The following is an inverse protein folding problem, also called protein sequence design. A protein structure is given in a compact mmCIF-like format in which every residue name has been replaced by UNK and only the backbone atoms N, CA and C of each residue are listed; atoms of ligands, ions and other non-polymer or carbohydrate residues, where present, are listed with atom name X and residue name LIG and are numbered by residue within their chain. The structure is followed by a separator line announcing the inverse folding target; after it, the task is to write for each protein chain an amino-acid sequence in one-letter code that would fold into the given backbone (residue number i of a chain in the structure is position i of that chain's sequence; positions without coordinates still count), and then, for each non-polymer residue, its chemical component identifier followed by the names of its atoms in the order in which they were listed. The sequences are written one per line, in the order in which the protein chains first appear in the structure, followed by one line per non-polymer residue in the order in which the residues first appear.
data_IF_057333004952
#
_entry.id   IF_057333004952
#
_cell.length_a   1.000
_cell.length_b   1.000
_cell.length_c   1.000
_cell.angle_alpha   90.00
_cell.angle_beta   90.00
_cell.angle_gamma   90.00
#
_symmetry.space_group_name_H-M   'P 1'
#
loop_
_entity.id
_entity.type
_entity.pdbx_description
1 polymer ?
#
# COMPACT_ATOMS: atom_id res chain seq x y z
N UNK A 1 2.13 -7.65 8.34
CA UNK A 1 1.89 -7.84 6.85
C UNK A 1 0.45 -8.10 6.42
N UNK A 2 -0.33 -9.13 7.47
CA UNK A 2 -1.65 -9.33 7.16
C UNK A 2 -3.01 -8.43 6.64
N UNK A 3 -2.73 -7.43 7.55
CA UNK A 3 -3.29 -5.67 7.31
C UNK A 3 -3.05 -5.00 6.28
N UNK A 4 -2.29 -5.17 5.96
CA UNK A 4 -1.85 -4.79 4.46
C UNK A 4 -2.09 -5.55 3.64
N UNK A 5 -2.66 -6.57 3.28
CA UNK A 5 -3.53 -6.89 2.42
C UNK A 5 -5.84 -6.25 2.00
N UNK A 6 -5.95 -6.72 1.18
CA UNK A 6 -7.38 -6.09 0.86
C UNK A 6 -8.11 -7.73 1.29
N UNK A 7 -9.31 -7.63 1.82
CA UNK A 7 -10.27 -8.84 2.03
C UNK A 7 -10.47 -9.42 1.18
N UNK A 8 -10.74 -8.47 -0.37
CA UNK A 8 -11.27 -8.63 -1.42
C UNK A 8 -10.49 -7.95 -2.20
N UNK A 9 -9.63 -8.26 -3.18
CA UNK A 9 -9.16 -7.25 -4.11
C UNK A 9 -9.91 -6.76 -5.27
N UNK A 10 -10.41 -7.42 -5.72
CA UNK A 10 -11.85 -7.22 -7.03
C UNK A 10 -12.95 -6.19 -6.52
N UNK A 11 -12.97 -6.53 -4.97
CA UNK A 11 -13.94 -5.24 -4.92
C UNK A 11 -13.67 -3.90 -4.57
N UNK A 12 -12.05 -3.47 -4.47
CA UNK A 12 -11.32 -2.45 -4.87
C UNK A 12 -12.25 -1.75 -5.97
N UNK A 13 -13.00 -0.32 -5.93
CA UNK A 13 -13.30 0.49 -6.86
C UNK A 13 -12.45 1.73 -7.73
N UNK A 14 -11.24 1.85 -6.18
CA UNK A 14 -10.39 2.63 -6.68
C UNK A 14 -8.76 2.62 -7.71
N UNK A 15 -8.76 3.26 -8.83
CA UNK A 15 -7.58 2.76 -9.79
C UNK A 15 -6.24 3.17 -8.61
N UNK A 16 -5.42 2.72 -9.05
CA UNK A 16 -3.69 2.98 -8.84
C UNK A 16 -3.77 4.65 -8.77
N UNK A 17 -3.96 4.92 -10.23
CA UNK A 17 -3.71 6.32 -10.57
C UNK A 17 -4.78 7.19 -9.78
N UNK A 18 -6.17 6.70 -9.55
CA UNK A 18 -7.01 8.13 -7.98
C UNK A 18 -6.09 7.35 -6.94
N UNK A 19 -5.61 6.94 -7.04
CA UNK A 19 -4.86 6.30 -5.04
C UNK A 19 -3.54 6.97 -5.31
N UNK A 20 -3.27 7.39 -6.39
CA UNK A 20 -1.94 8.36 -6.23
C UNK A 20 -2.08 9.96 -6.51
N UNK A 21 -3.22 9.45 -7.21
CA UNK A 21 -3.52 11.18 -7.39
C UNK A 21 -4.12 11.99 -6.10
N UNK A 22 -5.16 11.24 -5.60
CA UNK A 22 -5.50 11.38 -4.02
C UNK A 22 -4.51 11.06 -2.66
N UNK A 23 -3.53 10.30 -3.08
CA UNK A 23 -2.18 10.70 -1.80
C UNK A 23 -1.32 11.74 -1.90
N UNK A 24 -1.06 12.39 -3.14
CA UNK A 24 -0.36 13.17 -3.65
C UNK A 24 -1.52 14.53 -3.03
N UNK A 25 -2.79 14.99 -3.58
CA UNK A 25 -3.35 16.26 -3.38
C UNK A 25 -3.31 15.75 -1.82
N UNK A 26 -3.88 14.75 -0.69
CA UNK A 26 -3.60 15.47 0.77
C UNK A 26 -2.28 15.31 1.03
N UNK A 27 -0.92 15.03 0.34
CA UNK A 27 0.13 15.21 1.33
C UNK A 27 1.28 16.86 0.71
N UNK A 28 0.51 17.44 -1.12
CA UNK A 28 0.53 18.87 -0.99
C UNK A 28 -0.57 19.77 -0.01
N UNK A 29 -1.51 19.23 0.30
CA UNK A 29 -2.82 20.62 1.36
C UNK A 29 -2.41 19.84 2.52
N UNK A 30 -1.36 19.00 3.32
CA UNK A 30 -0.56 19.28 4.15
C UNK A 30 -1.65 18.36 5.17
N UNK A 31 -2.67 17.45 4.73
CA UNK A 31 -3.36 16.47 5.23
C UNK A 31 -3.00 15.20 5.17
N UNK A 32 -2.02 14.44 6.30
CA UNK A 32 -0.65 13.54 6.44
C UNK A 32 -1.64 12.38 6.50
N UNK A 33 -2.77 12.18 7.58
CA UNK A 33 -3.46 11.08 7.38
C UNK A 33 -4.21 10.68 6.35
N UNK A 34 -4.88 11.26 5.78
CA UNK A 34 -5.57 10.75 4.80
C UNK A 34 -4.25 10.76 3.24
N UNK A 35 -3.46 11.57 3.15
CA UNK A 35 -2.33 10.83 2.38
C UNK A 35 -1.75 9.49 2.71
N UNK A 36 -1.28 8.99 4.04
CA UNK A 36 -0.96 7.68 4.36
C UNK A 36 -1.94 6.72 3.72
N UNK A 37 -2.84 6.93 4.59
CA UNK A 37 -4.51 6.42 3.77
C UNK A 37 -4.32 5.89 2.15
N UNK A 38 -4.26 6.84 1.18
CA UNK A 38 -3.92 6.60 0.23
C UNK A 38 -3.15 6.19 -0.82
N UNK A 39 -1.36 6.29 -0.14
CA UNK A 39 -0.60 5.58 0.04
C UNK A 39 -0.84 4.10 0.41
N UNK A 40 -1.09 3.76 1.24
CA UNK A 40 -1.49 2.55 1.65
C UNK A 40 -2.35 1.36 0.84
N UNK A 41 -3.59 2.75 0.41
CA UNK A 41 -4.40 1.77 -0.82
C UNK A 41 -3.36 1.70 -1.95
N UNK A 42 -2.30 2.62 -2.68
CA UNK A 42 -1.45 2.09 -3.45
C UNK A 42 -0.82 0.81 -3.78
N UNK A 43 -0.20 0.86 -1.98
CA UNK A 43 0.89 0.05 -1.69
C UNK A 43 -0.19 -1.48 -2.16
N UNK A 44 -1.31 -1.42 -1.43
CA UNK A 44 -2.01 -2.65 -1.67
C UNK A 44 -2.56 -3.25 -2.90
N UNK A 45 -2.45 -2.55 -3.82
CA UNK A 45 -3.14 -2.44 -5.19
C UNK A 45 -1.78 -3.38 -5.89
N UNK A 46 -0.26 -2.51 -5.44
CA UNK A 46 0.69 -3.12 -6.25
C UNK A 46 1.00 -4.74 -5.33
N UNK A 47 0.86 -5.41 -4.28
CA UNK A 47 0.05 -6.17 -3.69
C UNK A 47 -0.17 -6.98 -4.15
N UNK A 48 -1.37 -6.60 -4.62
CA UNK A 48 -2.74 -7.55 -5.37
C UNK A 48 -1.87 -8.13 -6.92
N UNK A 49 -1.39 -7.41 -7.74
CA UNK A 49 -0.57 -6.79 -8.61
C UNK A 49 0.62 -7.82 -9.21
N UNK A 50 1.01 -7.95 -8.03
CA UNK A 50 2.29 -8.45 -7.96
C UNK A 50 3.84 -7.51 -8.21
N UNK A 51 3.42 -6.19 -8.02
CA UNK A 51 4.71 -5.35 -8.48
C UNK A 51 5.26 -4.97 -7.09
N UNK A 52 6.51 -5.69 -6.89
CA UNK A 52 7.43 -5.44 -5.72
C UNK A 52 8.06 -4.11 -5.56
N UNK A 53 8.14 -3.32 -7.16
CA UNK A 53 8.72 -1.90 -6.77
C UNK A 53 7.72 -0.77 -6.30
N UNK A 54 6.87 -1.10 -6.80
CA UNK A 54 5.37 -0.23 -6.44
C UNK A 54 5.13 -0.51 -5.49
N UNK A 55 5.19 -1.74 -4.80
CA UNK A 55 4.88 -2.09 -2.97
C UNK A 55 6.38 -1.63 -2.45
N UNK A 56 7.25 -1.38 -2.52
CA UNK A 56 8.11 -0.44 -1.79
C UNK A 56 8.08 1.12 -2.18
N UNK A 57 7.97 1.45 -2.82
CA UNK A 57 7.62 2.65 -3.46
C UNK A 57 6.47 3.42 -2.32
N UNK A 58 4.90 2.80 -2.95
CA UNK A 58 4.35 3.52 -1.99
C UNK A 58 4.10 3.02 -0.18
N UNK A 59 4.59 1.73 0.12
CA UNK A 59 4.95 1.64 1.76
C UNK A 59 6.05 2.46 2.00
N UNK A 60 7.23 3.01 1.58
CA UNK A 60 7.86 4.01 1.64
C UNK A 60 7.46 5.37 2.20
N UNK A 61 6.27 5.91 0.98
CA UNK A 61 6.08 6.71 1.11
C UNK A 61 5.27 6.68 2.42
N UNK A 62 4.02 5.49 2.60
CA UNK A 62 3.00 5.66 3.89
C UNK A 62 4.32 5.94 5.30
N UNK A 63 4.71 4.91 4.97
CA UNK A 63 5.87 4.95 6.31
C UNK A 63 6.56 6.31 6.78
N UNK A 64 6.71 7.14 5.62
CA UNK A 64 7.60 8.31 5.79
C UNK A 64 6.40 9.32 6.51
N UNK A 65 5.13 9.13 6.08
CA UNK A 65 3.75 9.84 6.63
C UNK A 65 3.59 9.31 8.51
N UNK A 66 3.40 8.20 8.61
CA UNK A 66 3.29 7.38 9.45
C UNK A 66 4.02 7.74 10.57
N UNK A 67 5.01 7.85 10.22
CA UNK A 67 6.27 7.69 11.61
C UNK A 67 6.42 5.81 11.86
N UNK A 68 6.40 6.27 13.07
CA UNK A 68 6.59 4.73 13.58
C UNK A 68 5.20 4.00 14.21
N UNK A 69 3.81 4.67 14.04
CA UNK A 69 3.06 3.84 14.09
C UNK A 69 2.30 2.91 13.27
N UNK A 70 2.59 3.02 12.30
CA UNK A 70 2.60 1.70 11.88
C UNK A 70 3.92 0.99 10.78
N UNK A 71 4.58 0.03 11.99
CA UNK A 71 5.87 -0.61 11.43
C UNK A 71 5.37 -1.58 10.04
N UNK A 72 4.23 -2.12 9.93
CA UNK A 72 4.06 -2.80 9.11
C UNK A 72 4.56 -1.88 7.71
N UNK A 73 4.68 -1.62 7.14
CA UNK A 73 4.97 -0.35 6.05
C UNK A 73 6.22 -0.52 5.98
N UNK A 74 7.30 -0.60 6.93
CA UNK A 74 8.79 -0.55 6.51
C UNK A 74 9.21 -1.58 6.83
N UNK A 75 8.27 -2.75 7.03
CA UNK A 75 8.05 -4.43 6.77
C UNK A 75 7.90 -4.71 5.28
N UNK A 76 7.06 -4.21 5.11
CA UNK A 76 6.29 -4.52 3.72
C UNK A 76 7.72 -3.73 2.40
N UNK A 77 8.01 -2.54 2.61
CA UNK A 77 8.94 -1.68 1.70
C UNK A 77 10.42 -2.05 1.93
N UNK A 78 10.83 -2.92 3.08
CA UNK A 78 12.33 -3.46 2.79
C UNK A 78 12.56 -4.92 2.55
N UNK A 79 11.15 -5.20 2.49
CA UNK A 79 11.15 -7.08 1.86
C UNK A 79 10.05 -7.10 0.93
N UNK A 80 9.74 -6.17 -0.35
CA UNK A 80 8.30 -6.25 -1.06
C UNK A 80 8.54 -7.44 -1.90
N UNK A 81 9.56 -8.19 -2.49
CA UNK A 81 9.60 -9.67 -2.94
C UNK A 81 8.71 -10.33 -2.09
N UNK A 82 8.73 -10.54 -1.30
CA UNK A 82 8.35 -11.47 -0.24
C UNK A 82 6.96 -11.23 0.53
N UNK A 83 6.73 -9.41 0.76
CA UNK A 83 5.37 -9.30 0.59
C UNK A 83 4.60 -9.55 0.12
N UNK A 84 5.10 -9.31 -1.80
CA UNK A 84 4.55 -9.86 -3.19
C UNK A 84 4.28 -11.49 -3.23
N UNK A 85 4.50 -11.89 -2.56
CA UNK A 85 4.90 -13.62 -2.51
C UNK A 85 3.43 -14.07 -1.49
N UNK A 86 3.36 -12.99 0.18
CA UNK A 86 2.59 -13.61 0.83
C UNK A 86 1.69 -13.16 0.17
N UNK A 87 1.22 -12.33 -0.34
CA UNK A 87 -0.08 -11.62 -0.61
C UNK A 87 -0.96 -12.46 -2.10
N UNK A 88 0.37 -12.81 -2.88
CA UNK A 88 0.09 -14.34 -3.84
C UNK A 88 -1.04 -15.18 -3.24
N UNK A 89 0.05 -15.86 -2.06
CA UNK A 89 -0.40 -16.88 -1.45
C UNK A 89 -1.72 -16.59 -1.05
N UNK A 90 -1.97 -15.88 0.07
CA UNK A 90 -3.21 -14.92 0.46
C UNK A 90 -4.68 -14.76 -0.84
N UNK A 91 -3.99 -14.53 -1.91
CA UNK A 91 -5.36 -13.88 -2.68
C UNK A 91 -5.38 -15.65 -3.39
N UNK A 92 -4.56 -16.38 -3.96
CA UNK A 92 -4.99 -17.53 -4.38
C UNK A 92 -5.91 -18.72 -3.61
N UNK A 93 -6.06 -18.12 -2.49
CA UNK A 93 -6.95 -19.08 -1.35
C UNK A 93 -8.50 -18.08 -1.37
N UNK A 94 -8.59 -17.39 -2.05
CA UNK A 94 -9.70 -16.58 -1.91
C UNK A 94 -11.01 -16.88 -3.07
#
# INVERSE_FOLDING_TARGET
MSRLLFLDPKRITASLEEAMSQATNFESTGNKTRAEVWYRIAGGIELYRGDAEGVRKFFEKAASVSGNSKPEYKTAASRPQEAVSIARKYYENL
#
